data_IF_349457674556
#
_entry.id   IF_349457674556
#
_cell.length_a   1.000
_cell.length_b   1.000
_cell.length_c   1.000
_cell.angle_alpha   90.00
_cell.angle_beta   90.00
_cell.angle_gamma   90.00
#
_symmetry.space_group_name_H-M   'P 1'
#
loop_
_entity.id
_entity.type
_entity.pdbx_description
1 polymer ?
#
# COMPACT_ATOMS: atom_id res chain seq x y z
N UNK A 1 -15.36 21.93 -5.35
CA UNK A 1 -14.92 21.23 -6.51
C UNK A 1 -14.81 19.77 -6.01
N UNK A 2 -15.03 18.75 -6.93
CA UNK A 2 -15.13 17.35 -6.90
C UNK A 2 -13.91 17.36 -6.99
N UNK A 3 -13.21 16.57 -6.08
CA UNK A 3 -11.88 16.19 -5.55
C UNK A 3 -12.02 15.29 -6.13
N UNK A 4 -10.88 14.72 -7.44
CA UNK A 4 -10.50 13.89 -7.92
C UNK A 4 -9.60 12.73 -6.86
N UNK A 5 -9.23 11.24 -7.36
CA UNK A 5 -8.85 10.58 -6.72
C UNK A 5 -7.86 10.30 -7.99
N UNK A 6 -6.71 10.30 -7.61
CA UNK A 6 -5.36 10.29 -8.44
C UNK A 6 -4.41 8.67 -7.52
N UNK A 7 -4.50 7.89 -8.44
CA UNK A 7 -3.39 6.67 -8.09
C UNK A 7 -2.09 7.36 -8.46
N UNK A 8 -1.25 7.61 -7.75
CA UNK A 8 0.50 7.56 -8.25
C UNK A 8 1.23 5.69 -8.11
N UNK A 9 1.88 5.74 -9.45
CA UNK A 9 2.21 4.18 -9.97
C UNK A 9 3.61 4.28 -9.72
N UNK A 10 4.19 3.55 -8.65
CA UNK A 10 5.48 3.65 -8.25
C UNK A 10 6.27 2.42 -9.47
N UNK A 11 5.89 1.93 -9.78
CA UNK A 11 6.82 0.98 -10.66
C UNK A 11 5.75 0.42 -12.08
N UNK A 12 7.03 0.40 -13.16
CA UNK A 12 6.47 0.22 -14.73
C UNK A 12 6.23 -0.90 -14.86
N UNK A 13 6.08 -2.22 -14.00
CA UNK A 13 6.23 -3.66 -14.33
C UNK A 13 5.11 -3.96 -13.32
N UNK A 14 4.39 -2.67 -12.70
CA UNK A 14 3.46 -3.30 -11.69
C UNK A 14 2.18 -2.51 -12.44
N UNK A 15 0.96 -3.43 -12.49
CA UNK A 15 -0.20 -3.04 -13.07
C UNK A 15 -0.81 -2.47 -11.73
N UNK A 16 -1.95 -1.31 -11.51
CA UNK A 16 -2.85 -1.15 -10.54
C UNK A 16 -3.48 -1.43 -9.92
N UNK A 17 -3.60 -3.25 -10.31
CA UNK A 17 -4.62 -4.08 -9.30
C UNK A 17 -5.90 -3.63 -9.94
N UNK A 18 -6.41 -4.22 -8.79
CA UNK A 18 -8.12 -3.69 -8.21
C UNK A 18 -8.56 -2.28 -7.71
N UNK A 19 -8.19 -1.43 -8.57
CA UNK A 19 -8.85 -0.15 -7.81
C UNK A 19 -9.95 0.20 -8.27
N UNK A 20 -10.87 0.77 -7.43
CA UNK A 20 -12.24 1.64 -7.75
C UNK A 20 -12.05 2.20 -9.49
N UNK A 21 -13.14 2.17 -9.93
CA UNK A 21 -13.66 2.77 -11.26
C UNK A 21 -13.47 4.32 -11.18
N UNK A 22 -13.38 5.28 -11.76
CA UNK A 22 -12.79 6.16 -12.19
C UNK A 22 -11.63 7.14 -11.19
N UNK A 23 -10.61 6.43 -11.01
CA UNK A 23 -9.33 6.75 -10.16
C UNK A 23 -8.60 6.77 -11.82
N UNK A 24 -7.60 7.90 -11.31
CA UNK A 24 -6.87 8.47 -12.47
C UNK A 24 -5.18 7.80 -12.09
N UNK A 25 -5.24 7.32 -12.36
CA UNK A 25 -3.25 6.82 -12.59
C UNK A 25 -2.77 7.89 -13.27
N UNK A 26 -1.47 8.04 -12.05
CA UNK A 26 -0.39 8.66 -12.92
C UNK A 26 1.47 8.40 -12.69
N UNK A 27 1.77 7.95 -13.28
CA UNK A 27 3.58 7.73 -13.13
C UNK A 27 4.28 8.35 -12.12
N UNK A 28 4.94 7.89 -11.02
CA UNK A 28 5.56 8.91 -10.17
C UNK A 28 6.71 9.47 -10.56
N UNK A 29 7.59 9.07 -11.87
CA UNK A 29 8.09 9.31 -12.69
C UNK A 29 8.12 10.53 -13.58
N UNK A 30 6.69 10.88 -13.49
CA UNK A 30 5.83 11.38 -14.72
C UNK A 30 5.24 12.93 -13.90
N UNK A 31 5.07 12.68 -12.62
CA UNK A 31 4.53 14.06 -11.59
C UNK A 31 5.76 15.11 -11.31
N UNK A 32 4.92 16.22 -11.85
CA UNK A 32 5.11 17.39 -11.53
C UNK A 32 5.14 17.25 -9.88
N UNK A 33 5.80 17.01 -8.83
CA UNK A 33 6.00 16.90 -7.50
C UNK A 33 5.71 18.27 -6.90
N UNK A 34 6.78 19.66 -7.71
CA UNK A 34 6.75 20.47 -6.83
C UNK A 34 5.13 21.85 -7.30
N UNK A 35 4.11 20.94 -8.24
CA UNK A 35 2.94 21.68 -8.54
C UNK A 35 1.70 20.68 -8.09
N UNK A 36 2.05 19.44 -7.96
CA UNK A 36 0.81 18.79 -7.07
C UNK A 36 0.03 19.15 -6.12
N UNK A 37 -1.08 19.17 -6.59
CA UNK A 37 -2.76 20.15 -5.55
C UNK A 37 -2.11 18.79 -4.00
N UNK A 38 -3.02 19.67 -3.32
CA UNK A 38 -2.58 19.35 -2.05
C UNK A 38 -4.38 19.00 -1.32
N UNK A 39 -5.46 19.08 -2.49
CA UNK A 39 -6.59 18.94 -2.54
C UNK A 39 -7.59 17.66 -2.75
N UNK A 40 -6.51 17.28 -3.57
CA UNK A 40 -7.26 16.07 -4.09
C UNK A 40 -6.88 15.17 -2.71
N UNK A 41 -7.12 13.54 -3.47
CA UNK A 41 -6.91 12.54 -2.45
C UNK A 41 -6.16 11.74 -3.57
N UNK A 42 -5.20 10.56 -2.87
CA UNK A 42 -4.52 10.19 -3.51
C UNK A 42 -4.19 9.04 -2.88
N UNK A 43 -3.73 7.81 -3.62
CA UNK A 43 -3.34 6.49 -3.66
C UNK A 43 -2.02 6.14 -3.92
N UNK A 44 -0.80 5.99 -3.13
CA UNK A 44 0.27 5.64 -3.12
C UNK A 44 0.75 4.38 -3.82
N UNK A 45 1.03 3.52 -5.05
CA UNK A 45 1.05 2.03 -4.86
C UNK A 45 2.16 1.40 -4.32
N UNK A 46 2.43 0.30 -4.89
CA UNK A 46 3.47 -0.61 -4.17
C UNK A 46 4.30 -0.20 -5.63
N UNK A 47 5.69 -0.85 -5.57
CA UNK A 47 6.96 -1.15 -6.27
C UNK A 47 8.13 -2.23 -5.32
N UNK A 48 8.92 -2.69 -6.64
CA UNK A 48 9.78 -3.49 -6.40
C UNK A 48 11.17 -3.22 -5.47
N UNK A 49 11.09 -1.59 -5.34
CA UNK A 49 12.01 -1.00 -4.70
C UNK A 49 11.69 -0.76 -3.49
N UNK A 50 13.20 -0.76 -2.47
CA UNK A 50 13.48 0.17 -1.31
C UNK A 50 12.73 1.34 -1.31
N UNK A 51 12.09 2.42 -0.38
CA UNK A 51 11.49 3.51 -0.50
C UNK A 51 13.26 4.30 0.27
N UNK A 52 14.43 3.82 0.87
CA UNK A 52 15.46 4.31 0.62
C UNK A 52 16.45 4.34 -1.06
N UNK A 53 15.76 3.98 -2.08
CA UNK A 53 16.45 3.52 -2.96
C UNK A 53 16.74 4.82 -4.15
N UNK A 54 16.65 6.25 -3.57
CA UNK A 54 16.64 7.60 -3.98
C UNK A 54 17.87 7.78 -5.39
N UNK A 55 18.75 6.72 -5.36
CA UNK A 55 20.01 7.31 -5.90
C UNK A 55 19.57 6.81 -7.24
N UNK A 56 18.62 5.64 -7.00
CA UNK A 56 18.49 4.78 -8.43
C UNK A 56 16.98 5.23 -8.97
N UNK A 57 15.88 5.22 -8.39
CA UNK A 57 14.46 6.17 -8.12
C UNK A 57 15.05 7.65 -7.50
N UNK A 58 15.25 8.62 -8.91
CA UNK A 58 15.28 10.00 -7.91
C UNK A 58 13.83 10.57 -7.91
N UNK A 59 12.90 9.80 -8.43
CA UNK A 59 11.85 10.52 -8.20
C UNK A 59 11.07 10.19 -6.62
N UNK A 60 11.34 9.24 -5.87
CA UNK A 60 11.53 8.69 -4.13
C UNK A 60 11.64 9.91 -3.59
N UNK A 61 12.77 10.92 -3.71
CA UNK A 61 12.84 12.01 -2.46
C UNK A 61 11.91 12.54 -3.01
N UNK A 62 11.96 13.78 -4.21
CA UNK A 62 10.71 14.10 -4.30
C UNK A 62 9.15 14.20 -3.57
N UNK A 63 8.88 12.22 -4.13
CA UNK A 63 7.41 11.82 -3.70
C UNK A 63 7.56 12.37 -2.41
N UNK A 64 8.95 11.83 -1.40
CA UNK A 64 8.49 11.63 0.23
C UNK A 64 8.63 13.24 0.45
N UNK A 65 9.06 14.47 0.08
CA UNK A 65 9.33 15.48 0.43
C UNK A 65 7.63 16.12 -0.21
N UNK A 66 6.94 15.94 -0.74
CA UNK A 66 5.55 15.93 -1.22
C UNK A 66 4.46 15.46 -0.24
N UNK A 67 5.11 13.76 0.04
CA UNK A 67 3.85 13.46 0.66
C UNK A 67 4.38 13.72 2.46
N UNK A 68 5.43 14.43 2.83
CA UNK A 68 5.49 15.08 3.77
C UNK A 68 4.52 16.20 4.09
N UNK A 69 4.78 17.10 3.23
CA UNK A 69 3.66 18.39 3.01
C UNK A 69 2.19 18.35 2.98
N UNK A 70 1.69 17.13 2.18
CA UNK A 70 0.76 16.92 1.73
C UNK A 70 0.08 16.22 3.23
N UNK A 71 0.59 15.18 3.68
CA UNK A 71 0.67 14.96 5.37
C UNK A 71 -0.15 16.25 6.30
N UNK A 72 0.65 16.72 6.35
CA UNK A 72 0.65 17.93 7.07
C UNK A 72 -0.24 19.13 6.74
N UNK A 73 -0.74 19.16 5.38
CA UNK A 73 -1.67 19.79 4.86
C UNK A 73 -2.98 18.74 4.65
N UNK A 74 -3.24 17.97 5.92
CA UNK A 74 -4.42 17.06 6.13
C UNK A 74 -4.71 16.31 4.67
N UNK A 75 -4.18 16.26 3.72
CA UNK A 75 -4.16 15.24 2.49
C UNK A 75 -4.70 14.25 2.45
N UNK A 76 -5.58 14.28 1.70
CA UNK A 76 -6.21 12.67 2.20
C UNK A 76 -5.60 11.42 1.30
N UNK A 77 -4.77 10.60 2.14
CA UNK A 77 -3.76 9.89 1.11
C UNK A 77 -3.50 8.40 1.90
N UNK A 78 -3.71 7.04 0.74
CA UNK A 78 -3.65 5.94 0.96
C UNK A 78 -2.58 5.75 0.38
N UNK A 79 -1.61 4.51 1.06
CA UNK A 79 -0.18 4.09 1.23
C UNK A 79 -0.30 2.70 0.71
N UNK A 80 0.02 1.86 0.03
CA UNK A 80 0.03 0.57 -0.30
C UNK A 80 1.23 -0.32 -0.52
N UNK A 81 1.34 -0.98 0.45
CA UNK A 81 3.15 -1.61 0.22
C UNK A 81 4.22 -0.79 0.42
N UNK A 82 5.15 -0.55 -0.69
CA UNK A 82 5.84 1.09 -0.90
C UNK A 82 5.79 1.89 -0.55
N UNK A 83 4.45 2.57 -0.56
CA UNK A 83 3.26 3.78 -0.75
C UNK A 83 3.02 3.43 0.85
N UNK A 84 3.08 2.72 1.60
CA UNK A 84 2.98 2.74 3.21
C UNK A 84 4.75 2.97 3.86
N UNK A 85 5.62 2.51 3.33
CA UNK A 85 6.93 2.65 3.74
C UNK A 85 7.40 4.71 3.42
N UNK A 86 7.20 5.04 2.28
CA UNK A 86 6.97 5.95 1.98
C UNK A 86 6.72 7.49 2.75
N UNK A 87 5.46 6.85 3.01
CA UNK A 87 4.77 7.82 4.16
C UNK A 87 5.68 7.90 5.39
N UNK A 88 5.76 6.63 5.70
CA UNK A 88 6.37 6.18 6.87
C UNK A 88 7.82 6.76 7.21
N UNK A 89 8.67 6.85 6.24
CA UNK A 89 10.23 8.05 5.92
C UNK A 89 9.59 9.69 5.43
N UNK A 90 8.59 9.42 5.25
CA UNK A 90 8.25 11.19 4.89
C UNK A 90 8.05 11.58 6.07
N UNK A 91 7.34 11.06 7.51
CA UNK A 91 7.10 11.39 8.56
C UNK A 91 7.87 11.62 9.28
N UNK A 92 8.92 10.83 9.41
CA UNK A 92 10.29 10.51 11.05
C UNK A 92 10.26 8.93 11.31
N UNK A 93 9.23 7.86 10.65
CA UNK A 93 9.49 6.74 10.75
C UNK A 93 10.91 6.41 9.97
N UNK A 94 11.36 4.99 9.93
CA UNK A 94 12.41 4.39 9.27
C UNK A 94 11.86 3.32 8.12
N UNK A 95 11.84 3.45 6.86
CA UNK A 95 11.81 1.99 5.87
C UNK A 95 13.00 0.96 6.37
N UNK A 96 13.06 -0.50 6.21
CA UNK A 96 14.32 -1.31 6.05
C UNK A 96 14.16 -2.77 5.75
N UNK A 97 14.93 -3.03 4.96
CA UNK A 97 15.45 -4.50 4.65
C UNK A 97 14.65 -5.19 5.94
N UNK A 98 13.59 -6.49 6.09
CA UNK A 98 13.30 -7.05 7.19
C UNK A 98 14.34 -7.80 7.19
N UNK A 99 14.35 -8.84 8.03
CA UNK A 99 14.94 -10.09 7.98
C UNK A 99 14.23 -11.41 7.23
N UNK A 100 13.41 -11.14 7.19
CA UNK A 100 12.64 -12.31 6.08
C UNK A 100 11.55 -11.57 5.18
N UNK A 101 11.39 -12.16 4.16
CA UNK A 101 10.00 -11.85 2.82
C UNK A 101 8.80 -12.46 4.04
N UNK A 102 8.03 -11.73 3.92
CA UNK A 102 6.19 -11.43 4.75
C UNK A 102 5.56 -12.13 3.23
N UNK A 103 5.46 -13.42 2.37
CA UNK A 103 4.23 -13.84 1.67
C UNK A 103 3.14 -14.38 1.92
N UNK A 104 2.34 -14.26 1.23
CA UNK A 104 1.16 -14.60 1.41
C UNK A 104 -0.42 -14.28 2.25
N UNK A 105 -1.22 -15.54 2.48
CA UNK A 105 -2.52 -14.93 2.78
C UNK A 105 -2.01 -14.82 4.59
N UNK A 106 -2.26 -13.81 4.96
CA UNK A 106 -2.42 -13.41 6.60
C UNK A 106 -3.52 -13.10 7.51
N UNK A 107 -3.61 -13.50 8.67
CA UNK A 107 -4.50 -13.18 9.32
C UNK A 107 -4.02 -12.36 10.62
N UNK A 108 -4.55 -10.60 10.50
CA UNK A 108 -3.99 -9.49 11.20
C UNK A 108 -4.55 -9.58 12.35
N UNK A 109 -3.48 -9.33 12.95
CA UNK A 109 -3.76 -8.77 14.45
C UNK A 109 -4.10 -7.30 14.72
N UNK A 110 -5.65 -7.09 14.92
CA UNK A 110 -5.63 -5.72 15.17
C UNK A 110 -5.26 -5.47 17.02
N UNK A 111 -4.69 -4.31 17.19
CA UNK A 111 -4.06 -3.62 18.16
C UNK A 111 -5.10 -2.49 18.83
N UNK A 112 -5.98 -1.74 17.62
CA UNK A 112 -6.94 -0.68 17.90
C UNK A 112 -8.29 -0.77 17.11
N UNK A 113 -9.40 -0.24 17.63
CA UNK A 113 -10.77 -0.47 16.87
C UNK A 113 -10.53 1.00 15.97
N UNK A 114 -10.79 0.22 14.48
CA UNK A 114 -11.13 1.03 13.88
C UNK A 114 -12.34 0.76 13.02
N UNK A 115 -13.65 0.91 13.01
CA UNK A 115 -14.53 0.58 11.74
C UNK A 115 -14.34 0.67 10.19
N UNK A 116 -13.63 1.54 9.76
CA UNK A 116 -12.96 1.30 8.34
C UNK A 116 -12.37 0.31 7.81
N UNK A 117 -11.71 -0.82 8.99
CA UNK A 117 -11.12 -1.86 8.85
C UNK A 117 -11.82 -3.10 9.08
N UNK A 118 -12.96 -2.80 9.65
CA UNK A 118 -14.05 -4.04 10.10
C UNK A 118 -13.77 -5.25 8.95
N UNK A 119 -14.18 -4.82 7.67
CA UNK A 119 -14.03 -6.09 6.35
C UNK A 119 -12.80 -7.14 6.12
N UNK A 120 -11.61 -6.74 7.18
CA UNK A 120 -10.67 -6.85 7.01
C UNK A 120 -10.57 -8.23 8.19
N UNK A 121 -10.96 -7.57 9.61
CA UNK A 121 -11.02 -8.55 10.47
C UNK A 121 -11.30 -10.43 10.79
N UNK A 122 -12.39 -10.49 9.46
CA UNK A 122 -12.54 -11.75 9.50
C UNK A 122 -11.93 -12.33 7.61
N UNK A 123 -11.01 -11.57 7.61
CA UNK A 123 -10.50 -11.84 5.97
C UNK A 123 -9.31 -12.07 6.09
N UNK A 124 -8.64 -13.06 5.27
CA UNK A 124 -6.81 -12.82 5.25
C UNK A 124 -6.65 -11.69 4.29
N UNK A 125 -5.49 -11.71 4.33
CA UNK A 125 -4.82 -9.92 3.70
C UNK A 125 -3.35 -10.88 2.81
N UNK A 126 -3.19 -10.11 2.08
CA UNK A 126 -1.96 -10.84 0.97
C UNK A 126 -1.03 -9.99 1.33
N UNK A 127 0.37 -9.89 1.89
CA UNK A 127 1.02 -9.65 2.15
C UNK A 127 1.94 -10.15 0.87
N UNK A 128 3.22 -9.62 0.12
CA UNK A 128 4.48 -9.74 -0.72
C UNK A 128 5.12 -8.83 -0.31
N UNK A 129 5.89 -8.47 0.21
CA UNK A 129 7.13 -7.46 0.94
C UNK A 129 8.54 -7.84 1.68
N UNK A 130 9.89 -7.45 1.26
CA UNK A 130 10.94 -7.98 2.03
C UNK A 130 11.07 -6.80 2.93
N UNK A 131 10.33 -5.57 2.68
CA UNK A 131 10.84 -4.51 3.47
C UNK A 131 9.67 -4.31 4.45
N UNK A 132 10.00 -3.31 5.71
CA UNK A 132 8.78 -2.73 6.30
C UNK A 132 9.52 -1.22 7.33
N UNK A 133 8.73 -0.88 8.28
CA UNK A 133 8.77 0.23 8.89
C UNK A 133 9.09 0.20 10.64
N UNK A 134 9.34 1.03 10.71
CA UNK A 134 9.39 1.60 12.36
C UNK A 134 7.94 2.50 11.57
N UNK A 135 7.03 2.67 12.97
CA UNK A 135 6.13 3.73 12.99
C UNK A 135 6.17 4.80 13.26
N UNK A 136 6.23 5.60 12.82
CA UNK A 136 6.13 6.89 12.82
C UNK A 136 5.57 7.76 13.83
N UNK A 137 6.30 8.72 14.60
CA UNK A 137 5.81 9.61 15.25
C UNK A 137 4.48 10.44 15.04
N UNK A 138 3.76 10.02 15.99
CA UNK A 138 2.78 10.93 16.08
C UNK A 138 1.11 9.76 15.15
N UNK A 139 1.82 8.60 14.57
CA UNK A 139 1.38 7.68 14.02
C UNK A 139 -0.15 6.48 15.02
N UNK A 140 -0.46 6.08 14.82
CA UNK A 140 -1.38 4.77 15.20
C UNK A 140 -1.33 3.59 14.51
N UNK A 141 -0.83 2.91 15.13
CA UNK A 141 -0.84 1.43 14.89
C UNK A 141 -2.50 0.80 15.18
N UNK A 142 -2.57 0.21 14.33
CA UNK A 142 -3.87 -0.18 13.90
C UNK A 142 -4.41 -2.01 13.98
N UNK A 143 -3.17 -2.74 12.83
CA UNK A 143 -3.22 -3.66 12.55
C UNK A 143 -1.53 -4.14 12.66
N UNK A 144 -1.35 -5.62 12.79
CA UNK A 144 0.16 -6.29 12.56
C UNK A 144 -0.15 -7.88 12.16
N UNK A 145 0.97 -8.21 11.71
CA UNK A 145 1.25 -9.24 11.78
C UNK A 145 2.73 -10.12 12.74
N UNK A 146 3.72 -10.27 11.86
CA UNK A 146 4.81 -10.36 12.37
C UNK A 146 5.65 -8.63 12.68
N UNK A 147 5.09 -8.16 11.24
CA UNK A 147 5.65 -6.40 11.02
C UNK A 147 4.29 -5.75 11.35
N UNK A 148 4.25 -4.55 11.26
CA UNK A 148 3.02 -3.38 11.05
C UNK A 148 2.62 -3.66 9.96
N UNK A 149 1.68 -3.77 9.64
CA UNK A 149 0.13 -3.80 8.99
C UNK A 149 -0.44 -2.60 8.10
N UNK A 150 -1.34 -2.24 9.01
CA UNK A 150 -2.10 -0.71 8.95
C UNK A 150 -1.23 0.18 10.09
N UNK A 151 -1.76 1.33 9.84
CA UNK A 151 -1.59 2.43 10.57
C UNK A 151 -2.18 3.51 9.96
N UNK A 152 -2.13 4.83 11.06
CA UNK A 152 -2.57 6.14 10.72
C UNK A 152 -2.20 7.27 11.02
N UNK A 153 -2.29 8.22 10.43
CA UNK A 153 -1.35 9.37 10.97
C UNK A 153 -2.20 10.51 10.64
N UNK A 154 -3.13 11.31 11.22
CA UNK A 154 -3.94 12.75 10.29
C UNK A 154 -4.75 12.08 9.56
N UNK A 155 -4.90 12.32 8.33
CA UNK A 155 -5.93 11.99 7.08
C UNK A 155 -5.51 11.21 6.48
N UNK A 156 -4.49 10.58 6.82
CA UNK A 156 -3.42 9.53 5.92
C UNK A 156 -3.43 7.79 6.64
N UNK A 157 -4.04 7.15 5.59
CA UNK A 157 -4.16 5.08 6.04
C UNK A 157 -3.06 4.51 4.91
N UNK A 158 -1.94 3.97 5.99
CA UNK A 158 -1.11 3.02 5.36
C UNK A 158 -1.14 1.85 5.68
N UNK A 159 -1.04 1.21 4.40
CA UNK A 159 -1.27 -0.55 4.58
C UNK A 159 -0.12 -1.17 3.89
N UNK A 160 0.33 -1.84 4.60
CA UNK A 160 1.93 -2.91 4.12
C UNK A 160 1.42 -4.05 3.16
N UNK A 161 0.28 -4.54 3.25
CA UNK A 161 -0.46 -5.64 2.60
C UNK A 161 -0.79 -5.18 1.53
N UNK A 162 -1.28 -5.79 0.30
CA UNK A 162 -1.83 -5.58 -1.07
C UNK A 162 -3.37 -6.05 -1.42
N UNK A 163 -4.15 -4.66 -0.74
CA UNK A 163 -5.94 -4.97 -1.07
C UNK A 163 -6.01 -5.27 -2.53
N UNK A 164 -5.63 -4.75 -3.57
CA UNK A 164 -5.53 -4.67 -4.61
C UNK A 164 -5.55 -6.14 -5.57
N UNK A 165 -4.88 -7.29 -4.61
CA UNK A 165 -4.33 -8.33 -5.36
C UNK A 165 -5.75 -8.87 -5.90
N UNK A 166 -5.34 -9.56 -6.91
CA UNK A 166 -5.95 -10.71 -8.33
C UNK A 166 -5.04 -11.02 -8.88
N UNK A 167 -5.92 -12.34 -9.51
CA UNK A 167 -4.76 -13.58 -10.11
C UNK A 167 -4.21 -13.35 -10.71
N UNK A 168 -4.60 -12.46 -11.80
CA UNK A 168 -3.67 -11.48 -12.89
C UNK A 168 -2.69 -10.71 -12.82
N UNK A 169 -2.36 -10.43 -11.24
CA UNK A 169 -1.57 -9.25 -10.66
C UNK A 169 -0.39 -10.21 -10.15
N UNK A 170 -1.12 -11.04 -9.11
CA UNK A 170 -0.08 -12.31 -8.89
C UNK A 170 0.82 -12.78 -10.27
N UNK A 171 0.24 -12.94 -10.70
CA UNK A 171 1.02 -14.16 -11.96
C UNK A 171 2.27 -12.60 -12.69
N UNK A 172 1.80 -11.94 -13.03
CA UNK A 172 2.32 -10.20 -13.24
C UNK A 172 3.64 -10.48 -12.42
N UNK A 173 3.54 -10.57 -11.23
CA UNK A 173 4.41 -10.11 -10.07
C UNK A 173 5.44 -11.35 -10.45
N UNK A 174 5.04 -12.72 -10.13
CA UNK A 174 5.54 -13.89 -10.09
C UNK A 174 6.21 -14.21 -11.03
N UNK A 175 6.00 -13.84 -12.63
CA UNK A 175 6.63 -14.38 -13.50
C UNK A 175 8.06 -13.65 -13.53
N UNK A 176 8.53 -13.30 -13.05
CA UNK A 176 9.64 -12.74 -13.28
C UNK A 176 10.81 -14.13 -12.76
N UNK A 177 12.01 -14.19 -13.02
CA UNK A 177 12.92 -15.62 -12.36
C UNK A 177 13.41 -14.65 -11.18
N UNK A 178 13.68 -13.57 -10.61
CA UNK A 178 13.94 -12.97 -9.09
C UNK A 178 12.70 -13.36 -8.28
N UNK A 179 11.50 -13.19 -8.67
CA UNK A 179 10.54 -13.27 -8.18
C UNK A 179 10.20 -15.11 -7.64
N UNK A 180 10.45 -15.58 -8.66
CA UNK A 180 10.61 -17.17 -8.29
C UNK A 180 11.42 -17.64 -7.99
N UNK A 181 13.08 -17.08 -7.71
CA UNK A 181 14.04 -17.32 -6.51
C UNK A 181 13.69 -16.89 -5.07
N UNK A 182 13.45 -15.76 -5.10
CA UNK A 182 12.88 -15.48 -3.68
C UNK A 182 11.81 -15.98 -3.06
N UNK A 183 10.74 -16.67 -3.87
CA UNK A 183 9.66 -17.36 -3.31
C UNK A 183 9.61 -18.71 -3.43
N UNK A 184 11.17 -19.42 -3.58
CA UNK A 184 12.00 -20.67 -3.54
C UNK A 184 11.34 -21.60 -2.89
N UNK A 185 11.17 -20.76 -1.27
CA UNK A 185 10.89 -21.72 0.11
C UNK A 185 9.81 -21.86 0.41
N UNK A 186 8.48 -20.77 -0.17
CA UNK A 186 6.83 -20.57 0.12
C UNK A 186 6.58 -21.55 -0.94
N UNK A 187 5.26 -22.08 -0.03
CA UNK A 187 4.30 -22.89 -0.94
C UNK A 187 2.97 -21.97 -1.31
N UNK A 188 4.25 -21.32 -2.90
CA UNK A 188 3.01 -20.34 -3.59
C UNK A 188 1.85 -20.93 -4.17
N UNK A 189 2.01 -22.21 -4.73
CA UNK A 189 0.95 -22.82 -5.19
C UNK A 189 -0.34 -23.22 -4.37
N UNK A 190 -0.22 -23.35 -2.95
CA UNK A 190 -1.16 -23.22 -1.88
C UNK A 190 -2.20 -21.66 -1.65
N UNK A 191 -1.29 -20.75 -1.81
CA UNK A 191 -1.53 -18.92 -1.93
C UNK A 191 -2.14 -18.87 -3.12
N UNK A 192 -1.70 -19.37 -4.18
CA UNK A 192 -2.76 -18.90 -5.56
C UNK A 192 -3.86 -19.85 -5.46
N UNK A 193 -4.01 -21.14 -4.68
CA UNK A 193 -5.41 -21.99 -4.52
C UNK A 193 -6.07 -21.21 -3.69
N UNK A 194 -6.16 -20.26 -2.69
CA UNK A 194 -6.23 -19.56 -1.97
C UNK A 194 -7.28 -18.08 -2.42
N UNK A 195 -6.59 -17.83 -2.82
CA UNK A 195 -6.43 -16.80 -3.96
C UNK A 195 -7.49 -16.85 -4.97
N UNK A 196 -8.08 -17.96 -5.55
CA UNK A 196 -8.78 -18.61 -6.17
C UNK A 196 -10.26 -18.42 -5.81
N UNK A 197 -9.84 -19.65 -4.88
CA UNK A 197 -10.82 -20.06 -3.79
C UNK A 197 -11.69 -18.92 -2.68
N UNK A 198 -11.37 -17.89 -2.72
CA UNK A 198 -11.32 -17.07 -1.77
C UNK A 198 -12.05 -15.27 -2.26
N UNK A 199 -11.31 -15.64 -3.89
CA UNK A 199 -11.27 -13.98 -4.45
C UNK A 199 -12.55 -13.60 -4.33
N UNK A 200 -13.96 -13.99 -4.22
CA UNK A 200 -14.81 -13.37 -4.41
C UNK A 200 -15.17 -12.47 -2.99
N UNK A 201 -14.37 -12.79 -2.16
CA UNK A 201 -14.87 -12.33 -0.21
C UNK A 201 -13.32 -11.41 -0.19
N UNK A 202 -12.21 -11.34 -0.95
CA UNK A 202 -11.24 -10.39 -0.84
C UNK A 202 -11.40 -9.53 -1.75
N UNK A 203 -12.27 -9.76 -2.93
CA UNK A 203 -12.85 -8.48 -3.72
C UNK A 203 -13.93 -7.41 -2.93
N UNK A 204 -14.57 -8.73 -2.38
CA UNK A 204 -15.91 -7.45 -1.85
C UNK A 204 -15.36 -6.83 -0.28
N UNK A 205 -14.50 -7.35 0.13
CA UNK A 205 -13.84 -6.96 1.44
C UNK A 205 -12.75 -5.29 0.82
N UNK A 206 -12.09 -5.55 -0.26
CA UNK A 206 -11.32 -4.53 -0.74
C UNK A 206 -12.67 -3.45 -1.25
N UNK A 207 -13.42 -3.62 -2.00
CA UNK A 207 -13.87 -2.39 -2.50
C UNK A 207 -15.01 -2.14 -1.55
N UNK A 208 -15.42 -2.78 -0.35
CA UNK A 208 -15.87 -2.20 0.91
C UNK A 208 -15.10 -1.22 1.77
N UNK A 209 -13.59 -1.48 2.03
CA UNK A 209 -12.72 -0.56 2.26
C UNK A 209 -12.28 0.60 1.35
N UNK A 210 -12.30 0.52 0.37
CA UNK A 210 -12.06 1.62 -0.75
C UNK A 210 -13.66 2.51 -0.75
N UNK A 211 -14.89 1.85 -0.59
CA UNK A 211 -15.94 2.73 -0.45
C UNK A 211 -16.23 3.71 0.62
N UNK A 212 -15.54 3.11 2.17
CA UNK A 212 -15.52 3.58 3.01
C UNK A 212 -14.57 5.02 2.98
N UNK A 213 -13.13 4.28 2.87
CA UNK A 213 -12.10 5.10 2.98
C UNK A 213 -12.29 6.05 1.84
N UNK A 214 -12.61 6.13 0.54
CA UNK A 214 -13.35 7.57 -0.26
C UNK A 214 -14.03 8.56 0.42
N UNK A 215 -15.73 7.73 1.42
CA UNK A 215 -16.28 8.48 1.79
C UNK A 215 -16.27 9.24 3.26
N UNK A 216 -15.25 8.85 3.36
CA UNK A 216 -14.69 9.59 5.16
C UNK A 216 -14.18 10.60 4.97
N UNK A 217 -15.01 11.35 5.52
CA UNK A 217 -14.49 13.14 5.37
C UNK A 217 -13.77 13.19 6.26
N UNK A 218 -12.71 14.03 5.93
CA UNK A 218 -11.56 14.34 6.46
C UNK A 218 -12.27 15.33 8.21
N UNK A 219 -11.78 14.60 9.22
CA UNK A 219 -11.98 15.46 10.71
C UNK A 219 -11.90 16.50 10.58
#
# INVERSE_FOLDING_TARGET
MIKNTIAIVNDSEVTTGSLPDGIISINAWEVDWDNLSLDDTYIILGGHMGSYDDKKFTYLQKEKQWLKKAINSDTKILGICLGSQLIADAVGGTAFLSDKIEFGFKDLNFVEEDPLFDDFKNSKVFSWHRDTFEIPPGATLIAKTEYPQIYKIKNTTALQFHPEIKLELFEAWYDSELSKQELESYDVKSEVNYLKDNFKQLEKSMINFYSKWISANSL
#
